data_IF_964988354320
#
_entry.id   IF_964988354320
#
_cell.length_a   1.000
_cell.length_b   1.000
_cell.length_c   1.000
_cell.angle_alpha   90.00
_cell.angle_beta   90.00
_cell.angle_gamma   90.00
#
_symmetry.space_group_name_H-M   'P 1'
#
loop_
_entity.id
_entity.type
_entity.pdbx_description
1 polymer ?
#
# COMPACT_ATOMS: atom_id res chain seq x y z
N UNK A 1 23.10 20.65 39.23
CA UNK A 1 23.56 21.38 38.21
C UNK A 1 24.12 20.64 37.31
N UNK A 2 22.70 20.72 36.33
CA UNK A 2 22.48 19.55 35.30
C UNK A 2 23.24 20.16 33.72
N UNK A 3 24.19 19.44 33.46
CA UNK A 3 24.69 19.22 32.09
C UNK A 3 23.97 18.71 30.89
N UNK A 4 22.99 19.88 30.54
CA UNK A 4 22.43 19.97 29.47
C UNK A 4 23.65 19.96 28.19
N UNK A 5 23.19 18.14 27.40
CA UNK A 5 24.51 18.51 26.41
C UNK A 5 23.82 19.41 25.48
N UNK A 6 24.11 20.05 24.85
CA UNK A 6 23.76 21.42 23.91
C UNK A 6 24.28 19.95 22.70
N UNK A 7 22.90 20.08 21.97
CA UNK A 7 22.97 19.52 20.42
C UNK A 7 24.29 20.50 20.05
N UNK A 8 25.22 20.39 19.53
CA UNK A 8 25.75 21.06 18.98
C UNK A 8 25.59 20.67 17.11
N UNK A 9 25.12 21.31 16.56
CA UNK A 9 24.78 21.43 15.02
C UNK A 9 25.83 22.05 14.56
N UNK A 10 26.99 20.84 13.98
CA UNK A 10 28.33 21.75 13.63
C UNK A 10 27.74 22.84 12.69
N UNK A 11 28.39 24.40 12.58
CA UNK A 11 27.84 25.40 12.01
C UNK A 11 27.92 25.03 10.60
N UNK A 12 29.23 23.88 10.13
CA UNK A 12 29.67 23.92 9.05
C UNK A 12 28.76 23.08 8.05
N UNK A 13 27.89 22.57 8.53
CA UNK A 13 26.61 21.94 7.87
C UNK A 13 25.68 22.50 6.59
N UNK A 14 25.49 23.97 7.52
CA UNK A 14 24.68 24.69 6.68
C UNK A 14 24.98 25.65 5.51
N UNK A 15 26.26 25.78 5.95
CA UNK A 15 27.18 26.93 4.75
C UNK A 15 27.60 26.13 3.39
N UNK A 16 27.25 24.84 3.48
CA UNK A 16 27.45 24.13 2.06
C UNK A 16 26.30 24.20 0.81
N UNK A 17 27.09 24.32 0.28
CA UNK A 17 26.18 24.85 -1.17
C UNK A 17 25.42 23.15 -1.28
N UNK A 18 23.95 23.32 -1.63
CA UNK A 18 23.63 22.55 -2.30
C UNK A 18 23.88 21.44 -3.00
N UNK A 19 23.66 20.16 -3.14
CA UNK A 19 24.21 19.03 -3.98
C UNK A 19 23.38 19.27 -5.53
N UNK A 20 24.90 19.43 -6.40
CA UNK A 20 24.41 19.86 -7.64
C UNK A 20 25.40 19.33 -8.71
N UNK A 21 25.39 19.38 -10.21
CA UNK A 21 26.13 19.07 -10.84
C UNK A 21 25.58 19.67 -12.29
N UNK A 22 26.36 21.03 -12.09
CA UNK A 22 26.32 21.96 -13.74
C UNK A 22 26.78 20.84 -14.56
N UNK A 23 27.24 20.10 -14.79
CA UNK A 23 28.09 19.54 -16.27
C UNK A 23 26.95 18.50 -16.79
N UNK A 24 26.05 17.54 -15.54
CA UNK A 24 25.11 16.99 -15.62
C UNK A 24 23.71 18.01 -15.77
N UNK A 25 23.41 19.50 -15.63
CA UNK A 25 22.33 20.11 -16.64
C UNK A 25 22.23 20.01 -17.68
N UNK A 26 23.26 20.79 -17.61
CA UNK A 26 24.19 21.49 -19.45
C UNK A 26 24.45 20.25 -20.15
N UNK A 27 24.59 19.25 -19.65
CA UNK A 27 24.59 17.65 -20.99
C UNK A 27 23.21 17.09 -21.48
N UNK A 28 21.93 17.49 -20.03
CA UNK A 28 20.78 17.22 -20.25
C UNK A 28 20.17 18.08 -21.23
N UNK A 29 20.66 19.24 -21.16
CA UNK A 29 19.93 20.57 -21.69
C UNK A 29 20.63 20.62 -23.39
N UNK A 30 22.12 19.99 -23.65
CA UNK A 30 22.31 19.88 -25.02
C UNK A 30 22.36 18.73 -25.62
N UNK A 31 22.08 17.40 -25.03
CA UNK A 31 21.31 16.69 -25.39
C UNK A 31 19.99 16.92 -26.07
N UNK A 32 18.88 17.42 -25.48
CA UNK A 32 17.54 18.58 -25.67
C UNK A 32 17.82 19.18 -27.01
N UNK A 33 18.80 20.21 -26.90
CA UNK A 33 18.92 21.09 -28.29
C UNK A 33 19.22 20.09 -29.35
N UNK A 34 20.42 19.46 -29.15
CA UNK A 34 20.74 18.41 -30.44
C UNK A 34 19.53 17.48 -31.18
N UNK A 35 19.00 16.86 -30.05
CA UNK A 35 17.95 15.62 -30.59
C UNK A 35 16.64 16.12 -30.06
N UNK A 36 15.90 17.06 -29.66
CA UNK A 36 14.68 17.42 -29.77
C UNK A 36 13.63 15.99 -29.31
N UNK A 37 13.61 16.16 -30.49
CA UNK A 37 12.24 14.46 -30.83
C UNK A 37 12.75 13.38 -29.71
N UNK A 38 13.93 13.35 -29.43
CA UNK A 38 14.35 12.25 -28.58
C UNK A 38 14.05 12.30 -27.12
N UNK A 39 15.11 13.42 -27.12
CA UNK A 39 15.63 13.66 -25.72
C UNK A 39 14.57 14.53 -24.66
N UNK A 40 13.75 15.05 -25.22
CA UNK A 40 12.60 15.88 -24.39
C UNK A 40 11.66 15.17 -23.91
N UNK A 41 11.44 13.85 -24.68
CA UNK A 41 10.27 13.15 -24.17
C UNK A 41 10.70 12.38 -22.91
N UNK A 42 12.01 11.72 -23.17
CA UNK A 42 13.04 11.02 -22.13
C UNK A 42 13.14 11.94 -20.97
N UNK A 43 13.61 13.28 -21.42
CA UNK A 43 13.54 14.07 -19.88
C UNK A 43 12.07 14.34 -19.17
N UNK A 44 11.44 14.98 -19.43
CA UNK A 44 10.00 15.18 -19.28
C UNK A 44 9.61 13.60 -18.56
N UNK A 45 9.40 12.51 -18.61
CA UNK A 45 8.98 11.30 -18.39
C UNK A 45 10.26 11.20 -16.94
N UNK A 46 11.96 11.41 -17.20
CA UNK A 46 12.40 11.36 -16.12
C UNK A 46 12.37 12.44 -14.91
N UNK A 47 12.55 13.22 -15.32
CA UNK A 47 12.35 14.95 -14.68
C UNK A 47 10.89 15.09 -14.03
N UNK A 48 10.09 14.25 -13.33
CA UNK A 48 8.50 14.77 -12.88
C UNK A 48 8.11 16.00 -12.07
N UNK A 49 9.28 16.70 -11.70
CA UNK A 49 8.84 18.06 -11.38
C UNK A 49 9.49 19.32 -11.98
N UNK A 50 10.07 18.79 -13.33
CA UNK A 50 10.05 19.60 -14.57
C UNK A 50 11.49 20.61 -14.06
N UNK A 51 11.29 21.94 -14.71
CA UNK A 51 12.05 22.88 -13.98
C UNK A 51 12.85 22.49 -12.63
N UNK A 52 12.07 22.68 -11.95
CA UNK A 52 12.48 22.44 -10.18
C UNK A 52 13.88 21.29 -10.26
N UNK A 53 13.93 20.23 -10.87
CA UNK A 53 15.15 19.59 -10.84
C UNK A 53 16.44 20.05 -11.16
N UNK A 54 16.27 21.16 -12.05
CA UNK A 54 17.91 21.94 -11.90
C UNK A 54 18.31 23.05 -10.63
N UNK A 55 19.52 22.65 -10.57
CA UNK A 55 19.46 23.86 -9.46
C UNK A 55 20.22 25.08 -10.00
N UNK A 56 20.71 25.44 -11.24
CA UNK A 56 20.59 26.95 -11.66
C UNK A 56 19.86 27.46 -12.62
N UNK A 57 19.25 28.78 -11.92
CA UNK A 57 17.96 29.29 -12.39
C UNK A 57 18.15 29.30 -13.97
N UNK A 58 19.00 29.80 -14.40
CA UNK A 58 19.82 29.55 -16.32
C UNK A 58 18.81 28.69 -16.99
N UNK A 59 19.34 27.11 -15.84
CA UNK A 59 18.77 25.88 -16.47
C UNK A 59 17.64 25.87 -16.59
N UNK A 60 16.98 25.61 -15.00
CA UNK A 60 15.43 26.41 -15.28
C UNK A 60 14.67 26.76 -16.09
N UNK A 61 14.98 27.94 -16.33
CA UNK A 61 14.24 28.76 -17.72
C UNK A 61 14.58 28.12 -19.09
N UNK A 62 15.59 27.58 -19.32
CA UNK A 62 16.00 26.95 -20.86
C UNK A 62 14.98 25.56 -20.67
N UNK A 63 15.20 24.67 -19.73
CA UNK A 63 14.56 23.62 -19.56
C UNK A 63 12.94 24.15 -19.87
N UNK A 64 12.39 24.90 -19.13
CA UNK A 64 10.91 25.10 -19.27
C UNK A 64 10.16 25.51 -20.24
N UNK A 65 11.23 26.51 -21.56
CA UNK A 65 10.66 27.05 -22.42
C UNK A 65 11.31 25.92 -23.55
N UNK A 66 11.98 24.98 -23.83
CA UNK A 66 12.43 23.66 -24.58
C UNK A 66 11.06 22.60 -24.01
N UNK A 67 10.77 22.67 -23.00
CA UNK A 67 9.36 21.62 -23.34
C UNK A 67 8.44 22.45 -23.60
N UNK A 68 7.88 23.52 -22.96
CA UNK A 68 6.72 24.28 -23.57
C UNK A 68 6.94 24.52 -24.88
N UNK A 69 8.02 24.53 -25.74
CA UNK A 69 8.11 24.40 -27.90
C UNK A 69 7.72 22.95 -27.93
N UNK A 70 8.14 21.66 -27.19
CA UNK A 70 8.01 20.92 -27.07
C UNK A 70 6.29 20.52 -27.32
N UNK A 71 5.69 20.57 -25.94
CA UNK A 71 4.41 20.72 -25.72
C UNK A 71 3.60 21.57 -27.26
N UNK A 72 3.69 22.71 -27.75
CA UNK A 72 3.18 23.23 -28.75
C UNK A 72 3.48 22.70 -30.02
N UNK A 73 4.29 21.67 -30.32
CA UNK A 73 5.02 21.24 -31.68
C UNK A 73 5.51 22.01 -32.35
N UNK A 74 6.61 22.38 -31.65
CA UNK A 74 7.06 23.48 -32.68
C UNK A 74 8.44 23.65 -33.38
N UNK A 75 8.92 23.56 -33.72
CA UNK A 75 10.28 22.98 -34.30
C UNK A 75 11.39 23.71 -33.49
N UNK A 76 12.34 22.54 -32.63
CA UNK A 76 13.18 23.17 -31.95
C UNK A 76 15.07 22.98 -32.62
N UNK A 77 15.09 24.08 -32.65
CA UNK A 77 16.76 24.39 -32.81
C UNK A 77 17.10 25.37 -32.31
N UNK A 78 18.56 25.74 -32.57
CA UNK A 78 19.54 26.96 -32.09
C UNK A 78 18.62 28.09 -32.43
N UNK A 79 18.54 28.31 -33.23
CA UNK A 79 17.70 29.85 -34.21
C UNK A 79 16.42 30.14 -33.83
N UNK A 80 15.56 28.89 -33.64
CA UNK A 80 14.30 28.95 -33.09
C UNK A 80 13.91 29.38 -31.15
N UNK A 81 15.00 28.50 -30.66
CA UNK A 81 14.99 28.46 -29.36
C UNK A 81 15.69 29.79 -29.07
N UNK A 82 16.40 30.56 -29.62
CA UNK A 82 17.02 31.76 -29.16
C UNK A 82 16.00 32.77 -29.55
N UNK A 83 15.27 32.99 -30.80
CA UNK A 83 14.13 33.90 -31.23
C UNK A 83 13.05 33.57 -29.94
N UNK A 84 12.61 32.43 -29.19
CA UNK A 84 11.57 32.33 -28.25
C UNK A 84 12.20 32.63 -26.74
N UNK A 85 13.43 33.18 -26.61
CA UNK A 85 13.99 33.40 -25.50
C UNK A 85 14.38 34.79 -25.47
N UNK A 86 14.28 35.31 -26.97
CA UNK A 86 14.44 36.49 -27.04
C UNK A 86 13.18 37.43 -27.28
N UNK A 87 12.32 36.98 -27.53
CA UNK A 87 10.70 37.03 -27.79
C UNK A 87 9.98 37.32 -25.92
N UNK A 88 10.55 36.28 -25.03
CA UNK A 88 10.22 36.47 -24.15
C UNK A 88 10.98 37.10 -22.91
N UNK A 89 12.05 37.85 -23.60
CA UNK A 89 12.83 38.66 -23.10
C UNK A 89 13.92 38.24 -21.97
N UNK A 90 14.32 37.09 -21.85
CA UNK A 90 15.45 35.98 -21.62
C UNK A 90 16.70 35.76 -21.37
N UNK A 91 16.76 36.13 -23.24
CA UNK A 91 17.63 35.84 -23.39
C UNK A 91 19.27 35.91 -22.74
N UNK A 92 19.45 37.19 -22.34
CA UNK A 92 20.48 37.69 -21.70
C UNK A 92 20.99 37.26 -20.48
N UNK A 93 19.66 37.12 -19.54
CA UNK A 93 19.33 36.03 -18.45
C UNK A 93 19.90 34.98 -18.39
N UNK A 94 19.83 34.20 -19.65
CA UNK A 94 20.66 32.40 -19.82
C UNK A 94 21.83 32.84 -20.18
N UNK A 95 22.53 33.66 -20.39
CA UNK A 95 23.84 33.97 -20.82
C UNK A 95 23.61 34.40 -22.53
N UNK A 96 23.24 34.41 -23.18
CA UNK A 96 22.84 34.83 -24.50
C UNK A 96 23.15 34.17 -25.51
N UNK A 97 23.27 34.15 -26.22
CA UNK A 97 23.89 33.03 -28.06
C UNK A 97 24.94 32.48 -27.73
N UNK A 98 25.86 32.72 -26.59
CA UNK A 98 27.24 32.39 -26.82
C UNK A 98 26.95 31.06 -26.09
N UNK A 99 26.01 31.46 -24.74
CA UNK A 99 25.87 30.12 -23.65
C UNK A 99 25.03 28.80 -23.98
N UNK A 100 24.12 29.32 -25.07
CA UNK A 100 23.48 28.52 -25.86
C UNK A 100 24.38 28.00 -27.04
N UNK A 101 25.02 27.93 -27.84
CA UNK A 101 25.98 27.62 -28.65
C UNK A 101 26.97 26.84 -27.73
N UNK A 102 27.30 27.22 -26.56
CA UNK A 102 28.59 26.55 -25.86
C UNK A 102 27.69 24.73 -25.35
N UNK A 103 26.05 25.22 -25.01
CA UNK A 103 25.33 23.92 -24.43
C UNK A 103 25.46 23.11 -25.85
N UNK A 104 25.05 23.22 -26.74
CA UNK A 104 25.16 22.64 -28.26
C UNK A 104 26.22 21.80 -28.63
N UNK A 105 27.43 22.54 -28.23
CA UNK A 105 28.59 22.11 -28.64
C UNK A 105 29.49 21.18 -27.25
N UNK A 106 28.86 21.31 -25.90
CA UNK A 106 29.84 20.65 -24.72
C UNK A 106 29.21 18.81 -25.02
N UNK A 107 28.01 18.44 -25.85
CA UNK A 107 27.77 17.07 -25.68
C UNK A 107 27.99 16.73 -27.07
N UNK A 108 29.27 15.30 -27.00
CA UNK A 108 29.64 14.41 -28.03
C UNK A 108 28.36 13.71 -28.82
N UNK A 109 27.20 13.41 -27.63
CA UNK A 109 26.75 12.25 -28.00
C UNK A 109 25.53 12.07 -26.99
N UNK A 110 24.06 12.02 -27.84
CA UNK A 110 23.09 12.00 -27.49
C UNK A 110 22.49 10.63 -26.61
N UNK A 111 23.59 9.47 -26.80
CA UNK A 111 23.13 8.31 -26.17
C UNK A 111 23.85 8.05 -24.75
N UNK A 112 24.35 9.42 -24.15
CA UNK A 112 24.54 9.87 -22.88
C UNK A 112 23.50 10.14 -21.50
N UNK A 113 22.43 10.60 -22.40
CA UNK A 113 21.10 11.61 -22.07
C UNK A 113 20.71 11.00 -20.32
N UNK A 114 20.53 9.00 -20.81
CA UNK A 114 20.12 8.67 -19.36
C UNK A 114 21.21 8.52 -18.55
N UNK A 115 22.72 8.76 -18.31
CA UNK A 115 23.30 8.85 -16.96
C UNK A 115 23.39 10.49 -16.44
N UNK A 116 23.53 11.19 -17.50
CA UNK A 116 23.22 13.05 -17.19
C UNK A 116 21.79 13.10 -16.41
N UNK A 117 20.82 12.19 -16.99
CA UNK A 117 19.54 12.68 -16.14
C UNK A 117 19.29 11.61 -14.97
N UNK A 118 20.38 10.42 -14.54
CA UNK A 118 20.29 9.99 -13.61
C UNK A 118 21.12 10.60 -12.02
N UNK A 119 22.24 10.95 -13.15
CA UNK A 119 23.27 12.21 -11.93
C UNK A 119 22.03 13.49 -11.77
N UNK A 120 21.38 14.46 -12.65
CA UNK A 120 20.80 15.18 -11.88
C UNK A 120 19.56 14.96 -11.15
N UNK A 121 18.98 13.72 -11.29
CA UNK A 121 17.65 13.12 -10.28
C UNK A 121 18.50 12.89 -8.93
N UNK A 122 19.50 12.00 -9.30
CA UNK A 122 20.19 11.98 -7.48
C UNK A 122 20.32 13.40 -6.84
N UNK A 123 20.95 14.20 -7.67
CA UNK A 123 21.51 15.66 -6.76
C UNK A 123 20.23 16.27 -6.23
N UNK A 124 18.51 16.11 -7.05
CA UNK A 124 17.60 16.76 -7.01
C UNK A 124 17.42 16.29 -5.96
N UNK A 125 16.99 14.98 -5.49
CA UNK A 125 16.43 14.07 -4.94
C UNK A 125 17.15 14.66 -3.21
N UNK A 126 18.47 14.99 -3.44
CA UNK A 126 19.15 14.94 -2.02
C UNK A 126 18.85 16.55 -1.80
N UNK A 127 19.30 17.67 -2.33
CA UNK A 127 18.38 18.83 -2.56
C UNK A 127 16.71 18.87 -1.58
N UNK A 128 16.31 17.69 -2.03
CA UNK A 128 14.65 17.85 -1.77
C UNK A 128 14.72 17.26 -0.19
N UNK A 129 15.63 16.05 0.23
CA UNK A 129 15.55 15.47 1.33
C UNK A 129 16.38 16.98 2.14
N UNK A 130 17.38 17.29 1.81
CA UNK A 130 17.67 18.79 2.72
C UNK A 130 16.95 19.29 2.85
N UNK A 131 16.03 20.05 1.89
CA UNK A 131 15.00 20.89 2.17
C UNK A 131 13.86 20.69 2.97
N UNK A 132 13.58 19.48 2.86
CA UNK A 132 12.16 18.61 3.55
C UNK A 132 13.11 18.57 5.48
N UNK A 133 14.32 18.09 5.36
CA UNK A 133 15.04 18.53 6.80
C UNK A 133 15.19 19.74 7.53
N UNK A 134 15.59 20.87 6.34
CA UNK A 134 15.56 22.18 6.99
C UNK A 134 13.86 22.24 7.60
N UNK A 135 13.17 22.31 6.47
CA UNK A 135 11.88 22.47 7.30
C UNK A 135 11.21 22.00 8.42
N UNK A 136 11.26 20.62 8.30
CA UNK A 136 11.23 19.74 9.69
C UNK A 136 11.89 20.35 10.91
N UNK A 137 12.81 20.96 10.82
CA UNK A 137 14.29 21.91 11.65
C UNK A 137 13.12 22.76 12.03
N UNK A 138 13.06 24.04 11.15
CA UNK A 138 12.22 24.90 11.46
C UNK A 138 10.80 24.65 12.28
N UNK A 139 9.79 23.88 11.68
CA UNK A 139 8.59 23.60 12.32
C UNK A 139 9.00 23.24 14.17
N UNK A 140 10.35 22.44 14.11
CA UNK A 140 10.09 21.77 15.23
C UNK A 140 10.61 23.15 16.53
N UNK A 141 11.27 24.40 16.30
CA UNK A 141 11.84 25.68 17.06
C UNK A 141 10.09 26.13 16.71
N UNK A 142 9.53 25.95 15.94
CA UNK A 142 8.20 27.22 15.91
C UNK A 142 6.87 26.35 16.62
N UNK A 143 7.08 24.90 16.95
CA UNK A 143 6.11 24.15 17.58
C UNK A 143 5.01 24.89 18.67
N UNK A 144 3.95 24.39 18.43
CA UNK A 144 2.74 25.16 19.42
C UNK A 144 2.02 24.31 19.50
N UNK A 145 1.79 23.11 18.78
CA UNK A 145 1.02 22.14 19.15
C UNK A 145 1.31 20.96 19.42
N UNK A 146 0.46 19.90 19.29
CA UNK A 146 0.46 17.89 19.60
C UNK A 146 1.92 18.06 19.12
N UNK A 147 2.81 17.33 19.99
CA UNK A 147 4.00 16.07 19.18
C UNK A 147 3.79 15.75 18.23
N UNK A 148 2.48 15.03 18.15
CA UNK A 148 2.01 13.68 17.67
C UNK A 148 1.73 14.04 15.84
N UNK A 149 1.42 15.14 15.96
CA UNK A 149 0.92 15.76 14.50
C UNK A 149 1.98 16.60 14.09
N UNK A 150 2.97 16.66 14.51
CA UNK A 150 4.40 17.22 13.95
C UNK A 150 5.05 16.45 13.55
N UNK A 151 5.84 15.31 14.46
CA UNK A 151 5.92 13.63 13.83
C UNK A 151 5.63 12.92 12.86
N UNK A 152 3.79 13.38 12.88
CA UNK A 152 3.32 12.75 11.44
C UNK A 152 3.44 13.64 10.46
N UNK A 153 3.81 14.92 10.60
CA UNK A 153 3.87 15.93 9.65
C UNK A 153 5.34 15.77 9.03
N UNK A 154 6.22 15.57 10.13
CA UNK A 154 7.69 15.26 9.77
C UNK A 154 7.58 13.91 8.70
N UNK A 155 7.09 12.68 9.02
CA UNK A 155 7.14 11.58 8.64
C UNK A 155 6.52 11.71 7.16
N UNK A 156 5.61 12.58 6.41
CA UNK A 156 4.88 12.88 5.76
C UNK A 156 5.55 13.66 4.37
N UNK A 157 6.45 14.51 4.95
CA UNK A 157 7.37 15.17 3.90
C UNK A 157 8.65 14.32 4.07
N UNK A 158 9.27 13.51 4.79
CA UNK A 158 10.34 12.61 4.21
C UNK A 158 9.67 11.90 3.10
N UNK A 159 8.38 10.80 3.14
CA UNK A 159 8.21 10.24 2.42
C UNK A 159 7.77 10.43 0.85
N UNK A 160 7.24 11.84 0.65
CA UNK A 160 6.79 12.45 -0.23
C UNK A 160 8.36 12.38 -0.75
N UNK A 161 9.47 12.82 -0.44
CA UNK A 161 10.50 12.91 -1.18
C UNK A 161 10.86 11.71 -1.48
N UNK A 162 11.00 10.35 -0.98
CA UNK A 162 11.25 9.35 -1.34
C UNK A 162 10.46 8.71 -2.70
N UNK A 163 8.75 8.79 -2.79
CA UNK A 163 7.88 8.73 -3.36
C UNK A 163 8.05 9.66 -4.91
N UNK A 164 8.75 10.89 -4.80
CA UNK A 164 8.98 11.56 -5.96
C UNK A 164 10.20 11.14 -6.89
N UNK A 165 10.84 10.45 -6.06
CA UNK A 165 12.06 9.76 -6.54
C UNK A 165 12.44 8.85 -7.46
N UNK A 166 11.44 8.08 -7.63
CA UNK A 166 10.78 7.40 -8.83
C UNK A 166 12.06 6.28 -8.53
N UNK A 167 12.45 5.64 -7.38
CA UNK A 167 13.62 4.84 -7.15
C UNK A 167 12.78 3.24 -7.47
N UNK A 168 12.81 2.23 -8.90
CA UNK A 168 12.33 0.97 -8.56
C UNK A 168 11.45 0.74 -9.58
N UNK A 169 10.91 1.88 -10.48
CA UNK A 169 9.59 1.44 -11.54
C UNK A 169 10.59 0.62 -12.78
N UNK A 170 11.22 -0.26 -12.63
CA UNK A 170 11.61 -1.01 -13.98
C UNK A 170 10.58 -0.93 -14.82
N UNK A 171 10.42 -0.14 -15.58
CA UNK A 171 9.80 -0.40 -16.60
C UNK A 171 9.94 -2.01 -17.39
N UNK A 172 8.97 -2.90 -17.13
CA UNK A 172 9.15 -4.42 -17.79
C UNK A 172 8.37 -4.24 -19.05
N UNK A 173 9.47 -4.79 -20.17
CA UNK A 173 9.07 -4.23 -22.06
C UNK A 173 7.73 -5.66 -21.30
N UNK A 174 6.88 -5.28 -22.95
CA UNK A 174 5.18 -5.81 -23.21
C UNK A 174 6.34 -7.31 -23.09
N UNK A 175 7.62 -7.87 -23.62
CA UNK A 175 7.68 -9.31 -24.09
C UNK A 175 8.32 -10.27 -22.31
N UNK A 176 8.54 -8.85 -21.48
CA UNK A 176 8.59 -9.53 -19.82
C UNK A 176 7.30 -9.64 -19.05
N UNK A 177 6.66 -8.73 -19.33
CA UNK A 177 4.96 -9.00 -18.78
C UNK A 177 4.33 -10.16 -19.54
N UNK A 178 4.44 -10.65 -20.60
CA UNK A 178 4.19 -11.41 -21.55
C UNK A 178 4.67 -12.88 -20.90
N UNK A 179 6.00 -12.87 -20.90
CA UNK A 179 6.70 -14.05 -20.02
C UNK A 179 6.12 -14.64 -18.72
N UNK A 180 5.93 -13.49 -17.41
CA UNK A 180 5.38 -13.37 -16.65
C UNK A 180 4.59 -14.10 -16.66
N UNK A 181 3.30 -13.46 -17.38
CA UNK A 181 1.95 -14.24 -17.13
C UNK A 181 1.98 -15.62 -17.57
N UNK A 182 2.69 -15.86 -18.71
CA UNK A 182 2.75 -17.20 -18.82
C UNK A 182 3.60 -17.99 -18.23
N UNK A 183 4.53 -17.63 -17.38
CA UNK A 183 5.29 -18.62 -16.37
C UNK A 183 3.69 -18.35 -14.87
N UNK A 184 3.38 -17.37 -14.57
CA UNK A 184 1.73 -17.64 -13.70
C UNK A 184 1.07 -18.64 -14.47
N UNK A 185 0.52 -18.73 -15.59
CA UNK A 185 -0.12 -19.77 -16.31
C UNK A 185 0.14 -21.18 -16.14
N UNK A 186 1.19 -21.47 -16.02
CA UNK A 186 2.15 -22.60 -16.25
C UNK A 186 1.91 -23.35 -14.67
N UNK A 187 2.03 -22.50 -13.59
CA UNK A 187 2.55 -22.85 -12.09
C UNK A 187 1.04 -22.88 -12.36
N UNK A 188 -0.02 -22.49 -12.68
CA UNK A 188 -1.89 -22.94 -12.54
C UNK A 188 -2.06 -24.49 -13.34
N UNK A 189 -1.38 -24.65 -14.27
CA UNK A 189 -1.68 -25.83 -14.75
C UNK A 189 -0.81 -26.92 -14.69
N UNK A 190 -0.01 -26.65 -13.50
CA UNK A 190 0.37 -27.47 -13.00
C UNK A 190 -0.25 -27.98 -11.59
N UNK A 191 -1.09 -27.53 -11.19
CA UNK A 191 -1.75 -28.15 -10.03
C UNK A 191 -1.64 -27.31 -8.38
N UNK A 192 -0.76 -26.13 -8.88
CA UNK A 192 0.11 -25.56 -7.88
C UNK A 192 -0.80 -24.21 -7.46
N UNK A 193 -1.53 -24.10 -6.30
CA UNK A 193 -1.36 -23.28 -5.94
C UNK A 193 -0.60 -21.68 -6.09
N UNK A 194 -0.93 -20.71 -6.65
CA UNK A 194 -0.10 -19.60 -6.70
C UNK A 194 -0.27 -18.82 -5.80
N UNK A 195 -1.58 -18.54 -5.24
CA UNK A 195 -1.77 -17.85 -4.08
C UNK A 195 -1.31 -18.12 -2.69
N UNK A 196 -1.25 -17.12 -1.12
CA UNK A 196 -1.28 -18.05 0.02
C UNK A 196 -2.39 -18.93 0.51
N UNK A 197 -2.27 -20.01 1.18
CA UNK A 197 -2.84 -20.97 1.57
C UNK A 197 -4.48 -19.83 2.68
N UNK A 198 -5.58 -19.77 2.86
CA UNK A 198 -6.78 -20.05 3.37
C UNK A 198 -6.78 -20.76 4.42
N UNK A 199 -6.50 -22.07 4.07
CA UNK A 199 -7.28 -23.17 4.63
C UNK A 199 -8.02 -23.64 4.76
N UNK A 200 -9.14 -23.05 3.74
CA UNK A 200 -10.31 -23.42 3.44
C UNK A 200 -10.20 -24.15 1.99
N UNK A 201 -10.46 -25.79 1.67
CA UNK A 201 -10.09 -26.28 0.57
C UNK A 201 -10.73 -25.94 -0.80
N UNK A 202 -12.21 -25.77 -0.44
CA UNK A 202 -13.12 -25.28 -1.21
C UNK A 202 -12.36 -23.98 -1.86
N UNK A 203 -12.34 -23.32 -1.20
CA UNK A 203 -11.80 -21.55 -1.25
C UNK A 203 -10.65 -21.31 -2.04
N UNK A 204 -9.54 -22.25 -0.96
CA UNK A 204 -8.09 -22.26 -2.53
C UNK A 204 -8.60 -22.86 -4.07
N UNK A 205 -9.40 -23.85 -4.09
CA UNK A 205 -9.28 -24.45 -4.96
C UNK A 205 -10.34 -23.18 -6.11
N UNK A 206 -11.19 -22.97 -5.60
CA UNK A 206 -11.71 -21.89 -6.14
C UNK A 206 -11.09 -20.18 -6.25
N UNK A 207 -10.12 -20.05 -5.73
CA UNK A 207 -9.46 -18.61 -6.12
C UNK A 207 -8.31 -18.70 -5.92
N UNK A 208 -7.46 -20.15 -6.21
CA UNK A 208 -6.16 -20.54 -6.35
C UNK A 208 -5.10 -19.78 -5.48
N UNK A 209 -5.94 -19.76 -3.89
CA UNK A 209 -5.20 -18.74 -2.80
C UNK A 209 -5.46 -17.63 -2.79
N UNK A 210 -4.86 -16.64 -1.58
CA UNK A 210 -4.81 -15.43 -2.07
C UNK A 210 -3.82 -14.68 -2.90
N UNK A 211 -4.28 -13.78 -4.07
CA UNK A 211 -3.23 -13.49 -4.63
C UNK A 211 -2.61 -12.38 -4.30
N UNK A 212 -1.77 -12.16 -4.89
CA UNK A 212 -0.28 -10.79 -4.66
C UNK A 212 -1.47 -9.83 -5.11
N UNK A 213 -1.32 -8.63 -4.10
CA UNK A 213 -2.19 -7.56 -4.83
C UNK A 213 -3.35 -7.54 -5.15
N UNK A 214 -4.49 -8.29 -4.49
CA UNK A 214 -5.52 -8.57 -4.28
C UNK A 214 -6.46 -8.29 -3.40
N UNK A 215 -7.22 -6.86 -3.30
CA UNK A 215 -8.07 -6.66 -2.31
C UNK A 215 -9.30 -7.68 -1.71
N UNK A 216 -9.39 -8.55 -1.07
CA UNK A 216 -10.41 -9.64 -0.28
C UNK A 216 -11.04 -8.59 0.83
N UNK A 217 -12.46 -8.80 0.52
CA UNK A 217 -13.40 -8.55 1.32
C UNK A 217 -14.16 -9.59 2.06
N UNK A 218 -14.14 -9.72 3.56
CA UNK A 218 -15.19 -10.45 3.87
C UNK A 218 -16.25 -10.04 4.77
N UNK A 219 -17.35 -9.72 4.29
CA UNK A 219 -18.87 -9.41 4.67
C UNK A 219 -19.04 -10.15 5.55
N UNK A 220 -19.99 -9.80 7.22
CA UNK A 220 -20.77 -10.33 7.93
C UNK A 220 -21.42 -9.51 8.75
N UNK A 221 -22.42 -10.24 9.20
CA UNK A 221 -22.96 -9.94 10.37
C UNK A 221 -22.12 -10.06 11.99
N UNK A 222 -22.74 -9.21 12.48
CA UNK A 222 -22.34 -9.05 13.82
C UNK A 222 -22.54 -11.14 14.56
N UNK A 223 -21.56 -11.09 15.58
CA UNK A 223 -21.24 -12.71 16.14
C UNK A 223 -21.86 -13.78 14.55
N UNK A 224 -21.10 -13.53 13.39
CA UNK A 224 -21.11 -14.61 12.57
C UNK A 224 -19.64 -15.58 12.67
N UNK A 225 -18.34 -14.71 13.79
CA UNK A 225 -17.23 -15.46 13.25
C UNK A 225 -16.26 -14.30 12.08
N UNK A 226 -16.92 -13.48 11.77
CA UNK A 226 -15.56 -12.25 10.71
C UNK A 226 -14.60 -12.21 11.32
N UNK A 227 -13.74 -12.09 12.55
CA UNK A 227 -12.55 -11.64 12.87
C UNK A 227 -11.97 -13.56 13.26
N UNK A 228 -12.66 -14.33 13.75
CA UNK A 228 -12.06 -15.78 14.03
C UNK A 228 -11.41 -15.94 12.70
N UNK A 229 -12.71 -16.28 11.55
CA UNK A 229 -12.07 -17.11 10.09
C UNK A 229 -11.02 -15.97 9.57
N UNK A 230 -11.17 -14.89 9.71
CA UNK A 230 -9.55 -13.86 9.44
C UNK A 230 -8.48 -14.50 10.15
N UNK A 231 -8.73 -14.37 11.67
CA UNK A 231 -7.18 -14.85 12.32
C UNK A 231 -6.77 -16.24 12.10
N UNK A 232 -7.91 -16.99 11.55
CA UNK A 232 -7.54 -18.44 11.14
C UNK A 232 -6.92 -18.55 9.99
N UNK A 233 -7.59 -17.79 9.09
CA UNK A 233 -6.47 -17.96 7.62
C UNK A 233 -5.15 -16.79 8.05
N UNK A 234 -4.84 -16.29 8.70
CA UNK A 234 -3.66 -15.21 8.85
C UNK A 234 -3.08 -16.17 9.69
N UNK A 235 -3.45 -17.09 10.64
CA UNK A 235 -2.49 -18.49 10.68
C UNK A 235 -2.09 -19.69 10.38
N UNK A 236 -2.88 -19.96 9.26
CA UNK A 236 -2.61 -21.18 8.24
C UNK A 236 -1.40 -20.34 7.32
N UNK A 237 -1.61 -18.89 6.79
CA UNK A 237 -0.58 -18.04 5.86
C UNK A 237 0.99 -17.96 6.88
N UNK A 238 0.74 -18.20 8.29
CA UNK A 238 2.06 -17.34 9.11
C UNK A 238 2.29 -19.23 9.36
N UNK A 239 2.10 -20.17 9.82
CA UNK A 239 2.51 -21.42 9.26
C UNK A 239 3.25 -21.89 7.86
N UNK A 240 2.68 -21.10 6.74
CA UNK A 240 3.30 -21.73 5.26
C UNK A 240 5.16 -20.35 5.45
N UNK A 241 5.15 -19.91 6.74
CA UNK A 241 6.16 -19.52 6.45
C UNK A 241 6.31 -17.72 6.52
N UNK A 242 5.06 -16.82 6.34
CA UNK A 242 4.61 -16.23 6.12
C UNK A 242 4.60 -14.99 6.77
N UNK A 243 5.27 -13.82 6.81
CA UNK A 243 4.70 -12.62 7.76
C UNK A 243 3.69 -12.21 7.35
N UNK A 244 2.73 -12.31 8.77
CA UNK A 244 1.04 -11.42 8.41
C UNK A 244 0.99 -10.32 9.63
N UNK A 245 0.47 -9.44 8.61
CA UNK A 245 0.10 -7.93 9.60
C UNK A 245 -1.45 -7.83 9.73
N UNK A 246 -1.82 -7.57 10.85
CA UNK A 246 -3.39 -7.29 11.35
C UNK A 246 -3.00 -6.60 11.96
N UNK A 247 -4.09 -5.57 11.45
CA UNK A 247 -4.26 -4.14 12.17
C UNK A 247 -5.79 -4.42 12.82
N UNK A 248 -6.06 -4.52 14.23
CA UNK A 248 -7.38 -4.99 14.61
C UNK A 248 -8.04 -3.65 15.09
N UNK A 249 -8.80 -3.04 15.07
CA UNK A 249 -9.41 -1.64 15.09
C UNK A 249 -10.21 -1.63 16.23
N UNK A 250 -11.17 -3.44 16.18
CA UNK A 250 -12.16 -3.08 17.46
C UNK A 250 -11.47 -3.94 18.49
N UNK A 251 -10.97 -5.17 18.02
CA UNK A 251 -10.71 -6.01 19.92
C UNK A 251 -8.90 -5.19 19.69
N UNK A 252 -8.47 -5.91 21.16
CA UNK A 252 -7.02 -5.73 21.67
C UNK A 252 -6.13 -6.89 21.16
N UNK A 253 -5.13 -7.15 21.14
CA UNK A 253 -4.39 -8.11 20.75
C UNK A 253 -3.92 -9.12 21.47
N UNK A 254 -4.57 -9.10 22.40
CA UNK A 254 -4.47 -10.02 23.47
C UNK A 254 -6.32 -10.84 23.62
N UNK A 255 -7.61 -10.37 23.39
CA UNK A 255 -8.39 -10.85 22.76
C UNK A 255 -8.13 -11.76 21.15
N UNK A 256 -7.33 -11.33 20.57
CA UNK A 256 -6.95 -11.99 19.32
C UNK A 256 -6.04 -13.79 19.52
N UNK A 257 -5.14 -13.03 20.70
CA UNK A 257 -4.31 -14.45 20.42
C UNK A 257 -5.38 -15.03 21.20
N UNK A 258 -5.71 -14.95 22.42
CA UNK A 258 -6.95 -16.01 23.05
C UNK A 258 -7.86 -16.75 22.12
N UNK A 259 -8.20 -15.62 21.01
CA UNK A 259 -9.23 -16.61 19.83
C UNK A 259 -7.83 -17.72 19.32
N UNK A 260 -7.21 -17.21 18.72
CA UNK A 260 -5.78 -18.01 18.12
C UNK A 260 -5.56 -19.02 19.40
N UNK A 261 -5.02 -19.12 20.20
CA UNK A 261 -5.26 -19.96 21.07
C UNK A 261 -6.36 -21.40 21.25
N UNK A 262 -7.53 -20.45 21.42
CA UNK A 262 -8.67 -21.91 21.41
C UNK A 262 -9.07 -22.43 20.19
N UNK A 263 -8.47 -21.71 19.01
CA UNK A 263 -8.57 -22.57 18.04
C UNK A 263 -7.24 -23.73 18.15
N UNK A 264 -6.58 -23.22 17.83
CA UNK A 264 -4.98 -24.28 18.09
C UNK A 264 -5.41 -25.32 18.99
N UNK A 265 -5.32 -25.23 20.06
CA UNK A 265 -5.51 -26.07 21.15
C UNK A 265 -6.88 -26.88 21.55
N UNK A 266 -7.95 -26.40 20.51
CA UNK A 266 -9.45 -26.67 20.90
C UNK A 266 -10.37 -26.78 21.64
N UNK A 267 -9.90 -25.80 22.85
CA UNK A 267 -9.74 -25.49 24.12
C UNK A 267 -10.99 -24.28 24.17
N UNK A 268 -12.16 -24.45 24.77
CA UNK A 268 -12.69 -23.07 25.32
C UNK A 268 -12.10 -22.08 26.27
N UNK A 269 -11.35 -21.09 25.47
CA UNK A 269 -10.14 -20.36 26.81
C UNK A 269 -11.25 -19.47 27.51
N UNK A 270 -12.63 -19.30 27.26
CA UNK A 270 -13.80 -18.49 27.75
C UNK A 270 -14.09 -18.87 29.34
N UNK A 271 -13.98 -20.27 29.02
CA UNK A 271 -14.51 -21.18 30.65
C UNK A 271 -14.11 -20.63 31.28
N UNK A 272 -14.46 -20.40 32.84
CA UNK A 272 -14.51 -20.20 34.20
C UNK A 272 -13.47 -20.98 34.91
N UNK A 273 -13.79 -22.57 34.42
CA UNK A 273 -12.97 -23.99 34.57
C UNK A 273 -12.52 -24.90 34.14
N UNK A 274 -10.92 -24.83 33.77
CA UNK A 274 -10.05 -25.66 33.20
C UNK A 274 -9.89 -26.83 33.74
N UNK A 275 -9.12 -27.90 33.34
CA UNK A 275 -9.40 -29.18 33.31
C UNK A 275 -7.11 -28.86 33.24
N UNK A 276 -6.23 -29.78 33.72
CA UNK A 276 -5.50 -30.04 33.52
C UNK A 276 -5.16 -30.03 32.30
N UNK A 277 -5.56 -31.14 31.62
CA UNK A 277 -5.22 -31.42 30.16
C UNK A 277 -5.44 -29.66 29.09
N UNK A 278 -6.67 -29.30 30.08
CA UNK A 278 -7.21 -28.20 28.91
C UNK A 278 -5.82 -27.52 28.51
N UNK A 279 -5.23 -26.83 30.17
CA UNK A 279 -4.03 -26.03 30.47
C UNK A 279 -2.73 -26.66 29.72
N UNK A 280 -2.44 -28.00 29.27
CA UNK A 280 -1.41 -28.60 28.73
C UNK A 280 -1.98 -28.04 26.98
N UNK A 281 -3.15 -28.39 26.57
CA UNK A 281 -2.98 -27.93 25.32
C UNK A 281 -3.11 -26.46 25.07
N UNK A 282 -3.40 -25.43 26.11
CA UNK A 282 -3.13 -24.44 25.81
C UNK A 282 -1.59 -23.57 25.29
N UNK A 283 -1.03 -24.42 26.62
CA UNK A 283 0.51 -24.65 26.71
C UNK A 283 1.27 -24.68 26.34
N UNK A 284 0.88 -25.85 24.71
CA UNK A 284 1.84 -26.65 23.67
C UNK A 284 0.65 -25.41 22.50
N UNK A 285 -0.13 -25.21 22.53
CA UNK A 285 -0.93 -24.00 21.54
C UNK A 285 0.11 -22.71 21.82
N UNK A 286 0.37 -22.01 22.74
CA UNK A 286 1.07 -20.81 23.18
C UNK A 286 2.43 -21.24 22.46
N UNK A 287 3.24 -22.35 22.22
CA UNK A 287 4.46 -22.63 22.06
C UNK A 287 4.43 -22.46 20.73
N UNK A 288 3.18 -23.03 19.44
CA UNK A 288 2.97 -22.87 18.56
C UNK A 288 3.06 -21.86 18.13
N UNK A 289 1.96 -20.80 18.67
CA UNK A 289 1.62 -19.50 18.21
C UNK A 289 2.51 -18.76 18.42
N UNK A 290 3.16 -18.27 19.33
CA UNK A 290 4.50 -17.91 19.41
C UNK A 290 5.79 -18.07 18.25
N UNK A 291 5.49 -19.01 17.90
CA UNK A 291 6.82 -18.91 16.68
C UNK A 291 6.31 -18.58 15.29
N UNK A 292 5.02 -18.21 15.55
CA UNK A 292 4.11 -17.65 14.15
C UNK A 292 4.89 -16.20 14.02
N UNK A 293 4.97 -16.08 12.54
CA UNK A 293 5.19 -14.32 12.26
C UNK A 293 4.02 -13.55 12.03
N UNK A 294 3.51 -13.74 13.01
CA UNK A 294 1.98 -12.40 13.29
C UNK A 294 2.37 -11.60 14.06
N UNK A 295 2.02 -9.83 13.24
CA UNK A 295 2.54 -8.84 13.74
C UNK A 295 1.14 -8.30 14.11
N UNK A 296 0.36 -7.78 15.18
CA UNK A 296 -0.41 -7.52 15.84
C UNK A 296 -0.80 -5.33 15.92
N UNK A 297 -1.54 -5.08 15.66
CA UNK A 297 -1.76 -3.39 16.04
C UNK A 297 -3.20 -3.17 16.40
N UNK A 298 -3.46 -3.12 17.00
CA UNK A 298 -4.98 -3.43 18.03
C UNK A 298 -5.11 -1.79 18.76
N UNK A 299 -4.14 -0.91 17.96
CA UNK A 299 -4.45 1.07 17.91
C UNK A 299 -6.05 1.43 17.84
N UNK A 300 -6.58 1.88 18.61
CA UNK A 300 -7.55 2.21 17.92
C UNK A 300 -8.11 3.52 17.03
N UNK A 301 -9.01 4.05 16.55
CA UNK A 301 -8.40 5.46 15.90
C UNK A 301 -7.50 5.77 14.90
N UNK A 302 -6.65 4.77 14.11
CA UNK A 302 -5.90 5.07 13.18
C UNK A 302 -6.34 5.69 11.90
N UNK A 303 -5.10 6.24 10.92
CA UNK A 303 -5.76 6.84 10.06
C UNK A 303 -5.15 6.33 8.67
N UNK A 304 -5.69 6.26 7.71
CA UNK A 304 -5.29 5.23 6.73
C UNK A 304 -3.60 5.51 6.63
N UNK A 305 -3.35 6.59 6.26
CA UNK A 305 -1.67 7.06 6.39
C UNK A 305 -0.80 5.96 7.45
N UNK A 306 -1.61 6.18 8.62
CA UNK A 306 -0.39 5.22 9.76
C UNK A 306 -0.59 3.98 9.65
N UNK A 307 -1.63 3.28 8.99
CA UNK A 307 -1.75 2.45 8.51
C UNK A 307 -0.52 1.58 7.46
N UNK A 308 -0.70 2.42 6.16
CA UNK A 308 0.53 2.38 5.23
C UNK A 308 1.86 2.84 5.78
N UNK A 309 2.00 3.36 6.49
CA UNK A 309 3.48 3.82 6.98
C UNK A 309 3.61 2.35 8.14
N UNK A 310 3.11 1.85 8.71
CA UNK A 310 3.47 0.63 9.03
C UNK A 310 3.37 -0.55 8.58
N UNK A 311 2.30 -0.49 7.46
CA UNK A 311 2.50 -1.54 6.68
C UNK A 311 3.79 -1.71 5.76
N UNK A 312 4.08 -1.00 4.91
CA UNK A 312 5.37 -1.01 4.85
C UNK A 312 6.59 -1.05 5.19
N UNK A 313 6.76 -0.21 6.68
CA UNK A 313 7.80 -1.18 7.39
C UNK A 313 7.67 -2.37 8.19
N UNK A 314 6.49 -2.80 8.44
CA UNK A 314 6.15 -4.17 8.80
C UNK A 314 6.82 -4.95 7.49
N UNK A 315 6.42 -4.81 5.90
CA UNK A 315 6.82 -5.49 4.76
C UNK A 315 8.26 -5.10 4.51
N UNK A 316 8.96 -4.34 5.14
CA UNK A 316 10.70 -4.06 4.95
C UNK A 316 10.98 -4.96 5.96
N UNK A 317 10.96 -4.97 7.25
CA UNK A 317 11.47 -5.67 8.20
C UNK A 317 11.49 -6.91 8.70
N UNK A 318 10.19 -7.34 8.03
CA UNK A 318 9.59 -8.87 8.79
C UNK A 318 9.21 -9.21 7.46
N UNK A 319 9.30 -8.67 6.31
CA UNK A 319 8.92 -9.43 5.10
C UNK A 319 7.36 -10.29 4.91
N UNK A 320 6.34 -9.24 5.73
CA UNK A 320 4.79 -9.82 5.50
C UNK A 320 4.51 -9.79 4.09
N UNK A 321 3.85 -10.62 3.96
CA UNK A 321 3.31 -11.30 2.60
C UNK A 321 1.51 -11.23 2.89
N UNK A 322 0.83 -11.24 3.88
CA UNK A 322 -0.42 -10.89 4.12
C UNK A 322 -0.99 -9.94 5.15
N UNK A 323 -1.72 -8.90 4.88
CA UNK A 323 -2.47 -7.85 4.93
C UNK A 323 -3.75 -8.11 5.95
N UNK A 324 -4.32 -7.67 7.29
CA UNK A 324 -5.51 -8.53 7.94
C UNK A 324 -6.03 -6.81 8.17
N UNK A 325 -7.10 -6.38 7.83
CA UNK A 325 -7.86 -5.03 8.63
C UNK A 325 -9.13 -5.76 9.28
N UNK A 326 -9.50 -5.30 10.75
CA UNK A 326 -10.44 -5.27 11.21
C UNK A 326 -10.80 -4.37 11.33
N UNK A 327 -12.19 -3.24 11.63
CA UNK A 327 -12.76 -3.54 10.09
C UNK A 327 -12.47 -2.09 9.50
N UNK A 328 -12.98 -2.08 8.06
CA UNK A 328 -12.98 -0.69 7.35
C UNK A 328 -13.43 0.70 7.85
N UNK A 329 -14.89 0.53 8.49
CA UNK A 329 -15.18 1.36 8.86
C UNK A 329 -15.02 2.41 10.33
N UNK A 330 -14.14 1.51 11.06
CA UNK A 330 -13.24 2.14 12.43
C UNK A 330 -12.03 2.64 11.86
N UNK A 331 -11.72 3.30 11.11
CA UNK A 331 -10.03 3.76 10.18
C UNK A 331 -10.94 5.33 10.21
N UNK A 332 -10.29 6.64 10.68
CA UNK A 332 -10.45 7.46 10.69
C UNK A 332 -10.76 8.19 9.18
N UNK A 333 -11.52 9.21 8.84
CA UNK A 333 -11.19 9.71 7.55
C UNK A 333 -9.90 11.20 7.97
N UNK A 334 -9.86 11.31 6.57
CA UNK A 334 -8.76 12.18 6.57
C UNK A 334 -9.24 13.59 7.19
N UNK A 335 -10.92 14.09 6.57
CA UNK A 335 -11.45 15.17 7.26
C UNK A 335 -12.19 14.75 8.30
N UNK A 336 -12.27 15.15 9.25
CA UNK A 336 -14.02 14.76 10.16
C UNK A 336 -14.92 15.45 9.87
N UNK A 337 -15.14 16.25 8.70
CA UNK A 337 -16.52 16.77 8.58
C UNK A 337 -16.91 16.11 6.77
N UNK A 338 -15.95 14.96 6.15
CA UNK A 338 -16.49 14.10 4.98
C UNK A 338 -17.59 13.59 5.34
N UNK A 339 -18.32 13.43 4.15
CA UNK A 339 -19.38 12.78 3.73
C UNK A 339 -18.70 11.02 4.23
N UNK A 340 -19.81 10.28 4.89
CA UNK A 340 -19.12 8.82 5.39
C UNK A 340 -19.17 7.92 4.10
N UNK A 341 -19.86 8.14 3.11
CA UNK A 341 -19.33 7.32 2.32
C UNK A 341 -18.12 7.48 1.12
N UNK A 342 -18.40 8.66 1.09
CA UNK A 342 -16.71 9.24 0.35
C UNK A 342 -15.69 8.99 1.12
N UNK A 343 -15.50 9.11 2.38
CA UNK A 343 -14.67 8.45 3.06
C UNK A 343 -14.40 7.13 3.00
N UNK A 344 -15.36 6.11 3.33
CA UNK A 344 -15.55 4.62 2.53
C UNK A 344 -14.93 4.93 1.44
N UNK A 345 -15.15 5.32 0.59
CA UNK A 345 -14.56 4.87 -0.84
C UNK A 345 -12.96 5.44 -0.78
N UNK A 346 -12.84 6.27 -0.60
CA UNK A 346 -11.19 6.58 0.01
C UNK A 346 -10.53 5.77 0.72
N UNK A 347 -11.15 5.40 1.32
CA UNK A 347 -10.42 4.22 2.74
C UNK A 347 -9.90 2.79 1.62
N UNK A 348 -10.83 2.65 0.90
CA UNK A 348 -11.26 1.50 -0.01
C UNK A 348 -10.22 1.56 -1.15
N UNK A 349 -9.80 2.33 -2.03
CA UNK A 349 -9.00 2.83 -3.14
C UNK A 349 -7.66 3.03 -2.34
N UNK A 350 -7.36 3.51 -1.26
CA UNK A 350 -6.71 3.31 -0.46
C UNK A 350 -6.20 1.61 0.35
N UNK A 351 -6.52 1.49 0.26
CA UNK A 351 -6.34 -0.06 0.71
C UNK A 351 -6.15 -1.20 -0.60
N UNK A 352 -6.90 -1.07 -1.90
CA UNK A 352 -6.56 -1.62 -2.59
C UNK A 352 -5.43 -0.96 -3.74
N UNK A 353 -4.59 0.27 -3.13
CA UNK A 353 -3.20 0.95 -3.53
C UNK A 353 -2.16 0.26 -2.90
N UNK A 354 -2.68 0.17 -1.75
CA UNK A 354 -1.57 -0.54 -0.91
C UNK A 354 -1.57 -2.07 -0.65
N UNK A 355 -2.37 -2.22 -1.36
CA UNK A 355 -2.14 -3.96 -1.93
C UNK A 355 -1.32 -4.29 -3.42
N UNK A 356 -1.33 -3.03 -4.09
CA UNK A 356 -0.58 -2.79 -5.07
C UNK A 356 0.65 -2.74 -4.80
N UNK A 357 1.11 -1.71 -4.14
CA UNK A 357 2.23 -1.50 -3.91
C UNK A 357 3.16 -2.45 -3.25
N UNK A 358 2.50 -2.91 -2.15
CA UNK A 358 3.57 -4.18 -1.19
C UNK A 358 3.63 -5.17 -2.05
N UNK A 359 2.89 -5.51 -3.31
CA UNK A 359 2.44 -6.27 -3.88
C UNK A 359 1.99 -8.02 -2.90
N UNK A 360 1.09 -7.40 -2.13
CA UNK A 360 0.76 -8.40 -1.03
C UNK A 360 -1.12 -8.75 -1.20
N UNK A 361 -1.62 -9.50 -0.69
CA UNK A 361 -3.00 -9.75 -0.62
C UNK A 361 -3.46 -9.11 0.75
N UNK A 362 -4.75 -8.52 0.74
CA UNK A 362 -5.11 -7.83 1.49
C UNK A 362 -6.28 -8.32 1.99
N UNK A 363 -6.49 -8.58 3.12
CA UNK A 363 -8.12 -9.24 3.94
C UNK A 363 -8.27 -7.98 4.57
N UNK A 364 -9.70 -7.28 4.26
CA UNK A 364 -10.18 -6.17 4.88
C UNK A 364 -11.76 -6.51 5.23
N UNK A 365 -11.87 -6.37 6.59
CA UNK A 365 -13.14 -7.54 7.01
C UNK A 365 -14.27 -5.60 6.89
N UNK A 366 -15.51 -6.54 6.38
CA UNK A 366 -16.81 -5.41 6.43
C UNK A 366 -17.80 -5.70 7.23
N UNK A 367 -18.73 -4.68 8.06
CA UNK A 367 -19.60 -5.45 8.66
C UNK A 367 -21.12 -5.27 7.56
N UNK A 368 -21.79 -6.04 7.62
CA UNK A 368 -23.35 -5.83 6.94
C UNK A 368 -24.36 -5.02 6.97
N UNK A 369 -24.99 -4.75 6.58
CA UNK A 369 -26.06 -3.66 7.14
C UNK A 369 -27.14 -4.49 7.55
N UNK A 370 -27.69 -3.64 8.89
CA UNK A 370 -28.98 -4.35 9.38
C UNK A 370 -30.22 -4.63 8.85
N UNK A 371 -30.29 -4.37 7.52
CA UNK A 371 -31.74 -4.30 7.00
C UNK A 371 -32.06 -5.60 6.55
N UNK A 372 -30.99 -6.31 6.33
CA UNK A 372 -30.65 -8.04 5.85
C UNK A 372 -32.04 -8.73 6.76
N UNK A 373 -31.73 -8.33 7.92
CA UNK A 373 -33.07 -9.35 9.25
C UNK A 373 -34.10 -9.14 9.39
N UNK A 374 -35.15 -7.91 8.24
CA UNK A 374 -36.00 -7.42 7.82
C UNK A 374 -36.40 -8.45 6.73
N UNK A 375 -35.59 -9.22 6.10
CA UNK A 375 -36.34 -9.90 4.68
C UNK A 375 -35.90 -10.78 5.22
N UNK A 376 -36.65 -11.92 5.76
CA UNK A 376 -37.03 -13.59 6.27
C UNK A 376 -35.90 -14.38 5.06
N UNK A 377 -34.81 -15.00 5.75
CA UNK A 377 -34.23 -15.92 4.56
C UNK A 377 -33.16 -15.43 3.43
N UNK A 378 -32.81 -14.26 3.55
CA UNK A 378 -32.21 -13.73 1.65
C UNK A 378 -30.91 -13.83 2.00
N UNK A 379 -30.21 -14.55 1.17
CA UNK A 379 -28.66 -14.33 0.86
C UNK A 379 -28.16 -13.04 1.02
N UNK A 380 -27.35 -13.05 0.83
CA UNK A 380 -26.48 -11.20 1.43
C UNK A 380 -25.91 -11.28 0.13
N UNK A 381 -26.17 -9.97 -0.81
CA UNK A 381 -25.33 -9.66 -1.80
C UNK A 381 -24.62 -8.01 -1.59
N UNK A 382 -24.17 -7.71 -2.53
CA UNK A 382 -23.25 -6.69 -2.95
C UNK A 382 -23.99 -5.26 -2.29
N UNK A 383 -25.05 -5.11 -2.52
CA UNK A 383 -25.97 -4.17 -1.86
C UNK A 383 -25.93 -3.91 -0.78
N UNK A 384 -26.03 -5.01 0.42
CA UNK A 384 -25.70 -5.26 1.82
C UNK A 384 -24.42 -5.11 2.17
N UNK A 385 -23.58 -4.70 1.28
CA UNK A 385 -22.43 -3.83 1.83
C UNK A 385 -22.58 -1.83 2.27
N UNK A 386 -22.55 -2.15 3.23
CA UNK A 386 -23.19 -0.43 3.77
C UNK A 386 -22.40 0.45 3.24
N UNK A 387 -23.38 0.99 2.59
CA UNK A 387 -22.06 2.66 2.09
C UNK A 387 -21.25 2.71 1.15
N UNK A 388 -21.47 1.69 0.12
CA UNK A 388 -20.04 1.11 -0.11
C UNK A 388 -19.97 0.78 -2.06
N UNK A 389 -20.35 1.32 -2.60
CA UNK A 389 -20.53 0.85 -4.18
C UNK A 389 -19.12 0.67 -4.48
N UNK A 390 -18.66 1.73 -3.57
CA UNK A 390 -16.89 1.36 -4.02
C UNK A 390 -16.32 0.44 -3.55
N UNK A 391 -16.53 -0.34 -2.45
CA UNK A 391 -15.71 -1.24 -1.83
C UNK A 391 -16.01 -2.49 -3.08
N UNK A 392 -17.13 -2.69 -3.76
CA UNK A 392 -17.71 -3.18 -4.62
C UNK A 392 -16.70 -3.44 -5.71
N UNK A 393 -16.44 -2.06 -6.04
CA UNK A 393 -15.73 -1.55 -7.79
C UNK A 393 -14.11 -2.06 -6.97
N UNK A 394 -13.84 -1.80 -6.33
CA UNK A 394 -11.85 -1.81 -5.87
C UNK A 394 -11.54 -3.16 -5.30
N UNK A 395 -12.87 -4.28 -4.99
CA UNK A 395 -12.18 -5.31 -4.48
C UNK A 395 -12.21 -6.00 -5.58
N UNK A 396 -11.13 -7.38 -5.79
CA UNK A 396 -11.21 -8.31 -6.17
C UNK A 396 -11.94 -9.81 -6.08
N UNK A 397 -11.96 -9.74 -4.80
CA UNK A 397 -12.95 -10.81 -4.44
C UNK A 397 -14.15 -10.17 -2.94
N UNK A 398 -14.90 -10.75 -3.45
CA UNK A 398 -15.80 -10.58 -1.89
C UNK A 398 -16.69 -12.02 -1.75
N UNK A 399 -16.06 -12.12 -0.05
CA UNK A 399 -16.95 -13.44 0.57
C UNK A 399 -18.08 -12.75 1.36
N UNK A 400 -18.87 -13.42 1.63
CA UNK A 400 -20.15 -13.37 2.36
C UNK A 400 -20.21 -14.15 3.68
N UNK A 401 -20.03 -13.78 4.73
CA UNK A 401 -19.79 -14.95 5.81
C UNK A 401 -21.34 -14.78 6.80
N UNK A 402 -22.11 -15.87 6.65
CA UNK A 402 -23.54 -15.55 7.58
C UNK A 402 -24.03 -17.27 7.48
N UNK A 403 -25.21 -16.90 8.44
CA UNK A 403 -26.05 -18.20 9.47
C UNK A 403 -26.83 -18.82 8.12
N UNK A 404 -26.79 -20.13 8.02
CA UNK A 404 -27.58 -21.00 7.17
C UNK A 404 -28.99 -20.74 8.16
N UNK A 405 -29.23 -21.09 8.94
CA UNK A 405 -30.70 -20.70 10.12
C UNK A 405 -30.40 -19.48 11.21
N UNK A 406 -30.88 -18.37 10.66
CA UNK A 406 -30.81 -16.71 11.44
C UNK A 406 -31.51 -17.02 12.78
N UNK A 407 -32.83 -18.54 13.10
CA UNK A 407 -32.83 -18.64 14.28
C UNK A 407 -31.96 -19.82 15.08
N UNK A 408 -31.31 -19.90 14.45
CA UNK A 408 -30.06 -20.64 15.38
C UNK A 408 -29.67 -20.45 16.85
N UNK A 409 -30.16 -21.61 17.75
CA UNK A 409 -30.56 -20.95 19.40
C UNK A 409 -28.66 -20.40 19.56
N UNK A 410 -28.77 -19.63 20.70
CA UNK A 410 -27.20 -18.83 21.15
C UNK A 410 -26.71 -20.15 21.73
N UNK A 411 -26.95 -21.08 22.16
CA UNK A 411 -26.67 -22.75 23.12
C UNK A 411 -26.13 -23.64 22.30
N UNK A 412 -26.25 -23.25 20.82
CA UNK A 412 -25.24 -24.29 19.79
C UNK A 412 -23.91 -24.08 20.09
N UNK A 413 -23.14 -24.95 20.06
CA UNK A 413 -21.99 -25.17 20.12
C UNK A 413 -21.02 -24.81 18.65
N UNK A 414 -22.19 -25.62 17.81
CA UNK A 414 -21.76 -25.59 16.42
C UNK A 414 -22.52 -25.34 15.72
N UNK A 415 -22.29 -23.87 14.79
CA UNK A 415 -22.97 -23.07 13.73
C UNK A 415 -22.91 -23.55 12.47
N UNK A 416 -23.87 -24.14 11.61
CA UNK A 416 -23.79 -23.78 9.98
C UNK A 416 -23.51 -22.57 9.59
N UNK A 417 -22.75 -22.44 8.60
CA UNK A 417 -22.16 -20.84 8.42
C UNK A 417 -22.01 -21.34 6.75
N UNK A 418 -22.14 -20.44 5.95
CA UNK A 418 -22.15 -20.52 4.62
C UNK A 418 -20.74 -19.40 4.68
N UNK A 419 -19.96 -18.98 3.75
CA UNK A 419 -19.42 -18.71 2.95
C UNK A 419 -19.32 -18.11 1.62
N UNK A 420 -20.02 -17.34 0.86
CA UNK A 420 -20.80 -17.19 -0.54
C UNK A 420 -19.55 -16.20 -0.54
N UNK A 421 -19.25 -16.66 -1.92
CA UNK A 421 -17.93 -15.69 -2.70
C UNK A 421 -18.78 -15.36 -3.63
N UNK A 422 -19.34 -13.88 -3.85
CA UNK A 422 -20.38 -13.12 -4.08
C UNK A 422 -19.85 -12.14 -5.33
N UNK A 423 -18.23 -12.17 -5.15
CA UNK A 423 -17.66 -11.49 -6.65
C UNK A 423 -15.90 -12.30 -6.55
N UNK A 424 -15.88 -12.52 -7.64
CA UNK A 424 -14.08 -13.13 -7.91
C UNK A 424 -14.03 -12.52 -9.37
N UNK A 425 -12.99 -11.55 -9.61
CA UNK A 425 -12.32 -11.10 -10.92
C UNK A 425 -12.09 -11.52 -12.22
N UNK A 426 -11.15 -12.93 -11.34
CA UNK A 426 -10.79 -14.03 -11.96
C UNK A 426 -10.95 -15.67 -11.88
N UNK A 427 -12.46 -15.44 -11.34
CA UNK A 427 -12.77 -16.90 -11.12
C UNK A 427 -14.13 -17.12 -10.91
N UNK A 428 -14.74 -17.91 -10.64
CA UNK A 428 -15.97 -18.59 -10.66
C UNK A 428 -16.38 -17.77 -9.42
N UNK A 429 -18.14 -18.09 -8.84
CA UNK A 429 -18.59 -17.63 -7.56
C UNK A 429 -19.41 -19.04 -7.39
N UNK A 430 -18.98 -19.08 -5.72
CA UNK A 430 -19.44 -20.46 -5.55
C UNK A 430 -19.79 -19.89 -4.10
N UNK A 431 -20.61 -21.19 -3.34
CA UNK A 431 -21.10 -21.01 -1.93
C UNK A 431 -20.29 -22.21 -1.04
N UNK A 432 -19.24 -22.04 -0.46
CA UNK A 432 -18.43 -23.05 0.78
C UNK A 432 -19.55 -23.11 2.34
N UNK A 433 -19.84 -23.87 2.53
CA UNK A 433 -20.27 -24.31 4.07
C UNK A 433 -19.25 -24.55 5.05
N UNK A 434 -19.24 -23.99 6.07
CA UNK A 434 -18.99 -24.37 7.07
C UNK A 434 -19.32 -24.36 8.57
N UNK A 435 -18.93 -25.07 9.40
CA UNK A 435 -18.76 -25.56 10.60
C UNK A 435 -18.35 -24.66 11.25
N UNK A 436 -18.91 -23.71 12.06
CA UNK A 436 -18.16 -22.75 13.14
C UNK A 436 -18.44 -23.13 14.84
N UNK A 437 -17.41 -23.81 14.93
CA UNK A 437 -16.98 -24.11 16.92
C UNK A 437 -17.52 -23.05 17.61
N UNK A 438 -18.14 -22.38 18.30
CA UNK A 438 -18.62 -21.12 18.94
C UNK A 438 -17.39 -20.73 19.76
N UNK A 439 -17.19 -22.39 20.89
CA UNK A 439 -16.73 -22.16 21.95
C UNK A 439 -14.85 -22.02 21.68
N UNK A 440 -14.66 -22.47 20.54
CA UNK A 440 -12.91 -22.42 20.30
C UNK A 440 -13.09 -21.61 19.40
N UNK A 441 -13.75 -21.13 18.29
CA UNK A 441 -14.07 -19.84 17.97
C UNK A 441 -13.25 -20.26 16.07
N UNK A 442 -13.37 -21.51 16.12
CA UNK A 442 -12.80 -22.27 14.72
C UNK A 442 -13.44 -22.56 14.01
N UNK A 443 -13.23 -22.55 12.85
CA UNK A 443 -14.09 -23.38 11.13
C UNK A 443 -13.49 -24.22 10.95
N UNK A 444 -14.36 -25.34 10.22
CA UNK A 444 -13.88 -26.34 9.40
C UNK A 444 -15.02 -26.48 8.23
N UNK A 445 -14.37 -27.49 7.09
CA UNK A 445 -15.11 -27.26 5.96
C UNK A 445 -15.91 -28.42 6.52
N UNK A 446 -17.21 -28.52 6.04
CA UNK A 446 -18.00 -29.50 6.08
C UNK A 446 -17.84 -30.61 5.16
N UNK A 447 -17.86 -32.06 5.87
CA UNK A 447 -17.80 -32.89 4.19
C UNK A 447 -18.85 -32.32 3.68
N UNK A 448 -18.27 -33.21 1.92
CA UNK A 448 -19.25 -32.98 1.12
C UNK A 448 -20.35 -33.84 1.21
N UNK A 449 -21.79 -33.79 1.10
CA UNK A 449 -22.97 -34.41 0.97
C UNK A 449 -22.79 -35.21 -0.18
N UNK A 450 -22.15 -36.68 -0.40
CA UNK A 450 -22.82 -36.99 -1.44
C UNK A 450 -24.03 -37.06 -1.77
N UNK A 451 -24.53 -36.81 -2.98
CA UNK A 451 -25.91 -36.75 -3.81
C UNK A 451 -25.70 -38.24 -3.96
#
# INVERSE_FOLDING_TARGET
VSNARVINLQPNVLDRLPPHSLEAEQGVLGCCLISPNECIGQAVEALKRGEAEFYDMRHQVLYSHLVAMWDAQQPIDLISFQQRLKDAGQLEGVGGLAYLSELDGKVPSVANLGYYLSILKEKSTLRHLLQAAVGIVGKVYEASGPIDALVDEAEREILKVGEDSGAGEIELTQKEHVRAAIDAIQQRFGGNMTGLPTGIRSLDKLTGGLQPSDMIVIGARPSCGKTSLAVQIGMVAAESGCGVGIFSLEMTASMLNQRALGTIARVNVQKGHWFEADMRAVSIAATKLSKLPLYIDDRSGLKMAQIKAKARRWHKKHGIRLLIIDYLTLIRPRLDKADRQASVAEISNDIKGLAKELKVPVIALAQLNRDIEKGKERKPTLSDLRESGQIEQDADVICFLYKEDPNHEPSDVVVQVNLLVAKQRNGGLDEIRLSFHRETTRFEEGSPIED
#
